data_IF_616765240095
#
_entry.id   IF_616765240095
#
_cell.length_a   1.000
_cell.length_b   1.000
_cell.length_c   1.000
_cell.angle_alpha   90.00
_cell.angle_beta   90.00
_cell.angle_gamma   90.00
#
_symmetry.space_group_name_H-M   'P 1'
#
loop_
_entity.id
_entity.type
_entity.pdbx_description
1 polymer ?
#
# COMPACT_ATOMS: atom_id res chain seq x y z
N UNK A 1 -2.03 -26.09 -5.51
CA UNK A 1 -2.09 -24.76 -6.73
C UNK A 1 -0.37 -25.05 -7.27
N UNK A 2 -0.50 -25.15 -9.02
CA UNK A 2 0.88 -25.73 -9.65
C UNK A 2 1.63 -24.39 -9.04
N UNK A 3 3.16 -24.54 -9.31
CA UNK A 3 3.92 -23.58 -9.25
C UNK A 3 3.96 -22.68 -10.29
N UNK A 4 3.69 -23.00 -11.40
CA UNK A 4 2.95 -21.77 -12.98
C UNK A 4 2.08 -21.20 -12.43
N UNK A 5 1.37 -21.54 -11.64
CA UNK A 5 0.04 -20.37 -11.26
C UNK A 5 0.05 -19.65 -10.25
N UNK A 6 0.95 -20.66 -9.08
CA UNK A 6 1.30 -19.41 -8.26
C UNK A 6 2.29 -18.06 -8.59
N UNK A 7 3.20 -18.66 -9.16
CA UNK A 7 4.14 -17.32 -10.02
C UNK A 7 3.28 -16.29 -10.49
N UNK A 8 2.41 -16.72 -11.62
CA UNK A 8 1.45 -15.85 -11.96
C UNK A 8 0.84 -14.84 -10.87
N UNK A 9 -0.26 -15.34 -10.15
CA UNK A 9 -0.84 -14.69 -8.78
C UNK A 9 0.22 -13.93 -8.30
N UNK A 10 1.55 -14.30 -7.72
CA UNK A 10 2.70 -13.40 -6.63
C UNK A 10 3.09 -12.35 -7.89
N UNK A 11 3.15 -12.73 -8.91
CA UNK A 11 4.00 -11.53 -10.11
C UNK A 11 3.10 -10.78 -10.51
N UNK A 12 1.67 -10.86 -10.13
CA UNK A 12 0.39 -9.76 -10.79
C UNK A 12 0.25 -8.81 -9.62
N UNK A 13 -0.02 -9.69 -8.85
CA UNK A 13 -0.10 -8.82 -7.28
C UNK A 13 1.12 -8.21 -7.40
N UNK A 14 2.23 -8.58 -7.46
CA UNK A 14 3.80 -7.43 -6.77
C UNK A 14 3.77 -6.25 -8.40
N UNK A 15 2.66 -6.59 -9.29
CA UNK A 15 2.99 -5.52 -9.88
C UNK A 15 1.84 -4.33 -9.75
N UNK A 16 0.63 -4.99 -9.02
CA UNK A 16 -0.36 -3.84 -9.09
C UNK A 16 0.12 -3.35 -7.73
N UNK A 17 0.76 -3.90 -6.86
CA UNK A 17 1.66 -2.96 -5.60
C UNK A 17 2.73 -1.84 -6.16
N UNK A 18 3.11 -2.47 -7.33
CA UNK A 18 4.25 -1.40 -7.59
C UNK A 18 3.27 -0.02 -8.38
N UNK A 19 2.61 -0.28 -8.73
CA UNK A 19 1.80 0.61 -9.78
C UNK A 19 0.89 1.48 -8.32
N UNK A 20 0.14 0.55 -7.53
CA UNK A 20 -0.05 1.57 -6.32
C UNK A 20 0.92 2.52 -5.55
N UNK A 21 2.10 2.18 -5.11
CA UNK A 21 3.02 2.44 -4.27
C UNK A 21 3.58 3.54 -4.48
N UNK A 22 4.24 3.76 -5.88
CA UNK A 22 4.63 4.83 -6.41
C UNK A 22 3.87 6.11 -6.44
N UNK A 23 2.90 5.63 -7.10
CA UNK A 23 2.12 7.03 -7.45
C UNK A 23 1.22 7.68 -5.81
N UNK A 24 1.32 6.75 -5.27
CA UNK A 24 1.04 7.02 -3.33
C UNK A 24 1.81 7.72 -2.78
N UNK A 25 3.43 7.14 -3.18
CA UNK A 25 4.26 7.99 -2.81
C UNK A 25 4.53 9.86 -3.61
N UNK A 26 4.26 9.38 -4.35
CA UNK A 26 4.78 10.93 -5.67
C UNK A 26 3.44 12.08 -5.17
N UNK A 27 2.48 11.36 -4.70
CA UNK A 27 1.37 12.11 -4.30
C UNK A 27 1.51 12.56 -3.19
N UNK A 28 1.78 11.83 -2.03
CA UNK A 28 1.80 12.10 -0.47
C UNK A 28 3.26 13.50 -0.62
N UNK A 29 4.15 13.05 -1.62
CA UNK A 29 5.31 13.84 -1.74
C UNK A 29 4.56 15.07 -1.99
N UNK A 30 3.91 15.50 -2.91
CA UNK A 30 3.29 16.55 -3.80
C UNK A 30 2.97 17.25 -2.35
N UNK A 31 1.94 16.86 -2.12
CA UNK A 31 1.60 17.41 -0.25
C UNK A 31 1.76 17.97 0.59
N UNK A 32 3.08 17.36 1.00
CA UNK A 32 3.83 17.74 1.81
C UNK A 32 4.42 18.78 1.20
N UNK A 33 5.10 18.87 0.13
CA UNK A 33 5.59 19.98 -0.92
C UNK A 33 4.73 21.12 -0.77
N UNK A 34 3.28 21.17 -0.87
CA UNK A 34 1.97 21.74 -1.29
C UNK A 34 1.90 22.73 0.59
N UNK A 35 2.34 22.04 1.40
CA UNK A 35 2.15 22.32 2.32
C UNK A 35 3.03 22.99 3.47
N UNK A 36 4.32 22.88 2.08
CA UNK A 36 5.47 23.43 3.30
C UNK A 36 5.97 24.83 2.38
N UNK A 37 5.39 24.98 0.79
CA UNK A 37 5.84 26.30 0.33
C UNK A 37 4.24 26.55 -0.56
N UNK A 38 3.27 26.30 -0.40
CA UNK A 38 1.33 26.78 -0.90
C UNK A 38 0.94 27.67 0.44
N UNK A 39 1.50 28.06 1.30
CA UNK A 39 1.02 28.94 2.51
C UNK A 39 -0.20 29.62 1.65
N UNK A 40 -0.17 30.65 0.82
CA UNK A 40 -1.01 31.75 0.39
C UNK A 40 -2.01 31.08 -0.76
N UNK A 41 -1.80 29.49 -1.03
CA UNK A 41 -2.70 28.76 -2.07
C UNK A 41 -3.66 28.25 -1.33
N UNK A 42 -2.95 27.47 0.14
CA UNK A 42 -3.73 26.93 0.59
C UNK A 42 -4.71 27.78 1.66
N UNK A 43 -4.42 29.04 1.94
CA UNK A 43 -5.45 29.97 2.28
C UNK A 43 -6.69 29.95 1.35
N UNK A 44 -6.88 29.78 0.11
CA UNK A 44 -8.08 29.92 -0.79
C UNK A 44 -8.86 28.88 0.09
N UNK A 45 -10.37 29.75 0.10
CA UNK A 45 -11.44 28.69 -0.06
C UNK A 45 -11.53 27.08 -0.45
N UNK A 46 -11.81 26.33 0.07
CA UNK A 46 -11.88 25.26 -0.01
C UNK A 46 -10.69 24.12 -0.88
N UNK A 47 -9.50 25.20 -0.95
CA UNK A 47 -8.37 24.02 -1.35
C UNK A 47 -7.72 23.39 -0.19
N UNK A 48 -7.60 23.79 1.24
CA UNK A 48 -7.26 22.83 2.08
C UNK A 48 -8.05 21.79 2.21
N UNK A 49 -9.24 21.81 2.07
CA UNK A 49 -10.12 20.80 2.41
C UNK A 49 -9.66 20.11 1.21
N UNK A 50 -9.67 20.65 0.31
CA UNK A 50 -9.61 19.14 -1.26
C UNK A 50 -8.27 18.63 -1.08
N UNK A 51 -7.32 19.17 -0.63
CA UNK A 51 -5.99 18.79 -0.17
C UNK A 51 -6.15 17.39 0.68
N UNK A 52 -6.85 17.78 1.80
CA UNK A 52 -6.97 16.74 2.83
C UNK A 52 -8.12 15.86 2.42
N UNK A 53 -9.37 16.39 1.80
CA UNK A 53 -10.07 14.77 0.77
C UNK A 53 -9.28 13.98 0.12
N UNK A 54 -8.32 14.61 -0.54
CA UNK A 54 -7.42 14.13 -1.61
C UNK A 54 -6.61 12.36 -0.69
N UNK A 55 -5.96 13.44 0.47
CA UNK A 55 -4.86 12.75 1.15
C UNK A 55 -5.69 11.39 2.18
N UNK A 56 -7.04 11.79 2.45
CA UNK A 56 -7.80 10.81 2.97
C UNK A 56 -8.47 9.62 2.28
N UNK A 57 -8.84 10.09 1.43
CA UNK A 57 -9.90 9.17 0.18
C UNK A 57 -8.56 8.37 -0.46
N UNK A 58 -7.31 8.89 -0.96
CA UNK A 58 -6.72 8.71 -2.18
C UNK A 58 -5.61 7.16 -1.27
N UNK A 59 -5.12 7.86 -0.07
CA UNK A 59 -4.73 6.66 1.11
C UNK A 59 -5.71 5.40 1.11
N UNK A 60 -6.75 6.03 1.51
CA UNK A 60 -7.97 5.00 1.88
C UNK A 60 -7.98 3.95 0.81
N UNK A 61 -8.14 4.00 -0.51
CA UNK A 61 -8.29 3.26 -1.42
C UNK A 61 -7.24 2.93 -1.55
N UNK A 62 -5.64 3.30 -1.55
CA UNK A 62 -4.34 2.69 -1.85
C UNK A 62 -3.97 1.76 -0.69
N UNK A 63 -4.41 1.84 0.44
CA UNK A 63 -4.38 1.18 1.91
C UNK A 63 -5.13 -0.18 1.68
N UNK A 64 -6.39 -0.20 0.78
CA UNK A 64 -7.55 -1.29 0.93
C UNK A 64 -6.76 -1.84 -0.36
N UNK A 65 -6.25 -1.38 -1.53
CA UNK A 65 -6.06 -2.43 -2.33
C UNK A 65 -4.86 -3.26 -2.19
N UNK A 66 -3.74 -2.72 -1.49
CA UNK A 66 -2.72 -3.02 -1.12
C UNK A 66 -2.84 -3.86 -0.19
N UNK A 67 -3.78 -3.87 1.05
CA UNK A 67 -4.04 -5.03 1.66
C UNK A 67 -4.33 -5.98 0.73
N UNK A 68 -5.40 -5.93 -0.25
CA UNK A 68 -6.08 -7.31 -0.92
C UNK A 68 -4.89 -7.96 -1.91
N UNK A 69 -3.87 -7.18 -2.00
CA UNK A 69 -2.49 -7.93 -2.72
C UNK A 69 -1.93 -8.93 -1.56
N UNK A 70 -1.85 -8.16 -0.68
CA UNK A 70 -0.71 -9.02 0.68
C UNK A 70 -1.70 -10.22 0.79
N UNK A 71 -2.98 -9.99 1.02
CA UNK A 71 -3.83 -11.22 1.14
C UNK A 71 -3.67 -12.02 0.44
N UNK A 72 -3.87 -11.74 -1.04
CA UNK A 72 -3.92 -12.77 -2.20
C UNK A 72 -2.75 -13.61 -2.42
N UNK A 73 -1.28 -12.70 -1.95
CA UNK A 73 0.10 -13.63 -2.23
C UNK A 73 0.13 -14.22 -0.72
N UNK A 74 -0.49 -14.18 0.59
CA UNK A 74 -0.59 -14.60 1.80
C UNK A 74 -1.33 -15.98 1.43
N UNK A 75 -2.24 -15.72 0.61
CA UNK A 75 -3.34 -17.00 0.30
C UNK A 75 -2.70 -17.96 -0.54
N UNK A 76 -2.00 -17.71 -1.43
CA UNK A 76 -0.88 -18.37 -2.29
C UNK A 76 -0.14 -18.84 -1.79
N UNK A 77 0.60 -18.46 -0.86
CA UNK A 77 1.41 -19.62 0.16
C UNK A 77 0.97 -20.40 0.71
N UNK A 78 -0.25 -20.28 1.34
CA UNK A 78 -0.95 -21.90 1.91
C UNK A 78 -1.30 -22.54 0.86
N UNK A 79 -1.53 -22.27 -0.42
CA UNK A 79 -1.90 -23.31 -1.36
C UNK A 79 -0.93 -24.10 -2.30
N UNK A 80 0.25 -23.62 -2.17
CA UNK A 80 1.50 -24.40 -2.63
C UNK A 80 1.14 -26.14 -2.84
N UNK A 81 1.67 -26.16 -3.97
CA UNK A 81 1.70 -27.78 -3.84
C UNK A 81 3.18 -28.30 -3.50
N UNK A 82 2.57 -29.64 -3.04
CA UNK A 82 4.45 -30.46 -2.31
C UNK A 82 5.62 -30.23 -2.67
N UNK A 83 5.82 -30.14 -4.17
CA UNK A 83 6.86 -29.83 -4.46
C UNK A 83 7.64 -28.34 -4.30
N UNK A 84 6.89 -27.51 -4.58
CA UNK A 84 6.79 -26.11 -4.24
C UNK A 84 7.07 -25.93 -2.73
N UNK A 85 6.02 -26.34 -1.88
CA UNK A 85 6.07 -26.22 -0.46
C UNK A 85 7.51 -26.60 -0.01
N UNK A 86 8.30 -28.00 -0.19
CA UNK A 86 9.59 -28.06 0.16
C UNK A 86 10.66 -28.03 -0.41
N UNK A 87 10.86 -26.86 -1.14
CA UNK A 87 11.33 -26.32 -1.99
C UNK A 87 11.91 -24.63 -0.91
N UNK A 88 13.16 -24.30 -1.07
CA UNK A 88 13.98 -23.63 -0.09
C UNK A 88 12.88 -22.20 -0.10
N UNK A 89 12.62 -21.75 -1.49
CA UNK A 89 12.28 -20.78 -1.48
C UNK A 89 10.04 -20.85 -0.83
N UNK A 90 9.24 -22.00 -1.49
CA UNK A 90 8.33 -22.45 -0.89
C UNK A 90 8.78 -22.31 1.01
N UNK A 91 9.22 -22.89 1.25
CA UNK A 91 9.76 -22.52 2.99
C UNK A 91 9.62 -21.50 3.57
N UNK A 92 10.76 -20.41 2.75
CA UNK A 92 10.51 -19.22 3.32
C UNK A 92 9.37 -18.22 3.23
N UNK A 93 8.66 -18.28 1.63
CA UNK A 93 7.26 -17.84 1.80
C UNK A 93 6.22 -17.89 2.55
N UNK A 94 5.94 -19.74 3.07
CA UNK A 94 5.15 -19.79 4.38
C UNK A 94 5.43 -19.02 5.76
N UNK A 95 6.94 -19.21 5.68
CA UNK A 95 7.17 -18.17 6.82
C UNK A 95 6.87 -16.76 7.16
N UNK A 96 6.48 -16.19 5.82
CA UNK A 96 6.01 -14.39 5.64
C UNK A 96 4.94 -14.36 6.71
N UNK A 97 5.36 -12.97 7.39
CA UNK A 97 4.08 -12.95 8.08
C UNK A 97 3.30 -11.83 7.39
N UNK A 98 2.32 -12.36 6.53
CA UNK A 98 1.37 -12.02 5.71
C UNK A 98 0.84 -10.46 6.77
N UNK A 99 0.34 -11.14 8.05
CA UNK A 99 -0.63 -10.28 8.80
C UNK A 99 0.05 -9.35 9.69
N UNK A 100 1.50 -9.37 9.72
CA UNK A 100 2.31 -8.27 10.42
C UNK A 100 2.43 -7.30 8.87
N UNK A 101 2.51 -7.67 7.94
CA UNK A 101 2.56 -6.66 6.72
C UNK A 101 1.08 -5.85 6.64
N UNK A 102 0.38 -6.78 6.71
CA UNK A 102 -1.00 -5.95 6.67
C UNK A 102 -1.28 -5.02 8.20
N UNK A 103 -0.86 -5.00 8.82
CA UNK A 103 -1.13 -4.15 10.12
C UNK A 103 0.03 -3.03 10.13
N UNK A 104 1.37 -3.19 9.42
CA UNK A 104 2.00 -2.17 9.06
C UNK A 104 1.68 -2.04 7.58
N UNK A 105 0.85 -1.96 6.64
CA UNK A 105 0.28 -1.17 5.95
C UNK A 105 -0.83 0.32 6.36
N UNK A 106 -1.86 -0.81 7.17
CA UNK A 106 -2.81 0.30 8.04
C UNK A 106 -1.81 1.20 8.40
N UNK A 107 -0.89 0.96 9.42
CA UNK A 107 -0.12 1.53 10.58
C UNK A 107 0.54 2.93 9.96
N UNK A 108 1.10 2.36 8.58
CA UNK A 108 1.93 3.27 7.73
C UNK A 108 0.93 4.53 7.14
N UNK A 109 -0.02 4.18 6.19
CA UNK A 109 -0.79 4.85 6.05
C UNK A 109 -1.92 5.88 6.88
N UNK A 110 -1.86 5.30 7.89
CA UNK A 110 -2.14 5.51 8.69
C UNK A 110 -1.75 6.85 9.44
N UNK A 111 -0.22 7.05 9.56
CA UNK A 111 0.80 8.38 10.35
C UNK A 111 0.71 8.93 9.03
N UNK A 112 0.88 8.62 8.11
CA UNK A 112 1.16 9.33 7.03
C UNK A 112 0.03 10.58 6.95
N UNK A 113 -1.24 9.81 6.97
CA UNK A 113 -2.36 10.63 6.42
C UNK A 113 -2.43 11.61 8.02
N UNK A 114 -2.34 11.17 9.11
CA UNK A 114 -2.40 11.86 10.59
C UNK A 114 -1.84 13.23 10.29
N UNK A 115 -0.43 12.52 9.94
CA UNK A 115 0.69 13.54 9.96
C UNK A 115 0.30 15.60 8.95
N UNK A 116 -0.10 14.57 7.70
CA UNK A 116 -0.33 15.91 7.29
C UNK A 116 -2.11 16.18 7.50
N UNK A 117 -2.59 15.72 8.13
CA UNK A 117 -3.36 16.58 8.23
C UNK A 117 -3.55 17.31 9.85
N UNK A 118 -2.62 17.28 10.32
CA UNK A 118 -1.95 17.87 11.63
C UNK A 118 -0.97 19.35 10.75
N UNK A 119 -0.79 19.09 9.73
CA UNK A 119 0.52 20.08 9.04
C UNK A 119 -0.70 21.20 8.76
N UNK A 120 -1.71 20.12 8.23
CA UNK A 120 -2.77 21.44 6.97
C UNK A 120 -3.83 22.17 7.97
N UNK A 121 -3.84 21.84 9.50
CA UNK A 121 -4.93 22.25 9.78
C UNK A 121 -4.31 22.59 11.15
#
# INVERSE_FOLDING_TARGET
>A
MRADLLTSVVSNRAADMRAIILPFVLAHTGVVIAIAFGAKGLEADGVTLAVAAWAVLGSLWAMIWTDGCIQDIGAGAKDMDEEMANSHIGRNYAKAPFAAFRVMNVAIVTLIVVAELMALY
#
